data_IF_677120975678
#
_entry.id   IF_677120975678
#
_cell.length_a   1.000
_cell.length_b   1.000
_cell.length_c   1.000
_cell.angle_alpha   90.00
_cell.angle_beta   90.00
_cell.angle_gamma   90.00
#
_symmetry.space_group_name_H-M   'P 1'
#
loop_
_entity.id
_entity.type
_entity.pdbx_description
1 polymer ?
#
# COMPACT_ATOMS: atom_id res chain seq x y z
N UNK A 1 -14.21 3.03 1.06
CA UNK A 1 -12.11 3.04 2.03
C UNK A 1 -11.65 2.07 1.05
N UNK A 2 -10.04 3.08 0.88
CA UNK A 2 -9.12 2.56 -0.19
C UNK A 2 -7.35 2.75 0.34
N UNK A 3 -7.21 1.66 -0.17
CA UNK A 3 -5.78 1.04 0.86
C UNK A 3 -4.69 1.53 -0.13
N UNK A 4 -3.50 1.68 0.81
CA UNK A 4 -2.36 2.44 -0.46
C UNK A 4 -2.57 3.00 -1.71
N UNK A 5 -3.46 3.98 -1.81
CA UNK A 5 -4.03 5.01 -2.71
C UNK A 5 -2.81 5.27 -3.34
N UNK A 6 -3.67 5.33 -4.76
CA UNK A 6 -2.32 5.88 -5.80
C UNK A 6 -3.36 7.29 -5.88
N UNK A 7 -3.40 8.51 -5.94
CA UNK A 7 -4.32 9.48 -5.79
C UNK A 7 -3.92 10.41 -7.00
N UNK A 8 -2.56 11.13 -6.82
CA UNK A 8 -2.48 12.08 -7.49
C UNK A 8 -0.81 11.96 -7.99
N UNK A 9 -0.22 11.94 -9.41
CA UNK A 9 0.80 11.79 -9.98
C UNK A 9 2.04 12.63 -9.24
N UNK A 10 1.57 14.20 -9.44
CA UNK A 10 2.45 14.34 -8.80
C UNK A 10 2.56 14.54 -7.17
N UNK A 11 1.57 14.10 -6.41
CA UNK A 11 1.95 14.22 -4.98
C UNK A 11 2.68 12.75 -4.32
N UNK A 12 2.19 11.35 -5.23
CA UNK A 12 2.60 9.96 -4.95
C UNK A 12 3.61 10.29 -5.54
N UNK A 13 4.24 11.50 -6.44
CA UNK A 13 5.95 10.82 -7.24
C UNK A 13 6.51 11.38 -5.73
N UNK A 14 6.34 12.50 -5.49
CA UNK A 14 7.18 13.65 -4.55
C UNK A 14 6.96 12.77 -3.03
N UNK A 15 5.77 12.24 -2.37
CA UNK A 15 6.01 11.65 -1.40
C UNK A 15 6.79 10.06 -1.55
N UNK A 16 6.58 9.19 -2.51
CA UNK A 16 7.51 8.12 -2.86
C UNK A 16 8.70 8.43 -2.88
N UNK A 17 9.73 9.28 -3.37
CA UNK A 17 10.60 9.37 -3.62
C UNK A 17 11.35 10.13 -2.30
N UNK A 18 10.51 10.86 -1.38
CA UNK A 18 10.64 11.22 -0.03
C UNK A 18 10.96 9.78 0.88
N UNK A 19 10.09 8.84 1.04
CA UNK A 19 9.81 7.52 1.93
C UNK A 19 11.42 6.86 1.21
N UNK A 20 11.82 6.69 -0.16
CA UNK A 20 12.74 6.02 -0.44
C UNK A 20 14.00 6.25 -0.44
N UNK A 21 14.28 8.11 0.13
CA UNK A 21 15.74 8.72 0.58
C UNK A 21 15.23 8.80 1.88
N UNK A 22 14.19 8.67 2.55
CA UNK A 22 14.33 9.01 4.46
C UNK A 22 14.52 7.54 4.89
N UNK A 23 14.60 6.05 3.81
CA UNK A 23 14.34 4.78 4.78
C UNK A 23 15.86 4.12 4.12
N UNK A 24 16.76 5.28 3.11
CA UNK A 24 18.30 4.70 3.11
C UNK A 24 18.13 3.55 1.97
N UNK A 25 16.68 3.82 1.24
CA UNK A 25 16.53 2.77 -0.17
C UNK A 25 17.50 3.56 -1.49
N UNK A 26 17.28 4.77 -1.57
CA UNK A 26 17.71 5.55 -3.00
C UNK A 26 19.25 6.44 -2.44
N UNK A 27 19.84 7.19 -3.02
CA UNK A 27 21.26 7.94 -2.43
C UNK A 27 20.60 9.45 -2.82
N UNK A 28 21.24 10.64 -2.41
CA UNK A 28 21.19 11.82 -2.36
C UNK A 28 21.15 12.61 -3.62
N UNK A 29 21.80 11.78 -4.72
CA UNK A 29 21.86 12.09 -6.01
C UNK A 29 20.74 11.78 -6.68
N UNK A 30 20.39 10.30 -6.46
CA UNK A 30 19.13 10.11 -7.31
C UNK A 30 18.03 10.55 -7.02
N UNK A 31 17.83 10.70 -5.41
CA UNK A 31 16.89 11.33 -4.79
C UNK A 31 16.80 12.61 -5.59
N UNK A 32 17.13 13.81 -5.62
CA UNK A 32 17.83 14.92 -6.17
C UNK A 32 16.98 14.92 -7.88
N UNK A 33 17.71 13.94 -8.49
CA UNK A 33 17.43 13.54 -9.87
C UNK A 33 15.87 13.20 -10.15
N UNK A 34 15.36 12.19 -9.59
CA UNK A 34 13.87 11.90 -9.54
C UNK A 34 13.45 13.31 -9.63
N UNK A 35 13.28 13.73 -8.14
CA UNK A 35 12.87 15.28 -8.37
C UNK A 35 12.11 16.35 -9.65
N UNK A 36 14.13 16.13 -10.27
CA UNK A 36 14.04 17.11 -11.21
C UNK A 36 13.34 16.56 -12.26
N UNK A 37 13.80 15.16 -12.41
CA UNK A 37 13.00 14.75 -14.34
C UNK A 37 11.36 14.07 -13.77
N UNK A 38 11.35 13.06 -13.08
CA UNK A 38 10.10 12.70 -12.53
C UNK A 38 8.70 13.71 -12.15
N UNK A 39 9.14 15.19 -11.29
CA UNK A 39 8.16 15.52 -10.76
C UNK A 39 6.44 16.06 -11.59
N UNK A 40 6.49 15.98 -12.61
CA UNK A 40 5.22 16.35 -13.97
C UNK A 40 4.99 14.96 -14.39
N UNK A 41 5.55 13.94 -14.43
CA UNK A 41 5.67 12.89 -15.08
C UNK A 41 4.19 12.20 -14.61
N UNK A 42 4.16 11.32 -15.52
CA UNK A 42 2.78 10.01 -15.38
C UNK A 42 3.40 8.84 -14.45
N UNK A 43 2.68 8.75 -13.66
CA UNK A 43 2.94 7.04 -12.80
C UNK A 43 3.24 5.88 -13.79
N UNK A 44 1.83 6.25 -14.66
CA UNK A 44 1.41 5.45 -15.43
C UNK A 44 2.08 5.00 -16.88
N UNK A 45 2.46 6.41 -17.17
CA UNK A 45 3.18 6.50 -18.63
C UNK A 45 4.30 7.56 -18.44
N UNK A 46 5.31 6.97 -17.70
CA UNK A 46 6.56 8.01 -17.43
C UNK A 46 7.27 8.61 -18.92
N UNK A 47 7.87 9.37 -18.95
CA UNK A 47 8.90 9.98 -19.62
C UNK A 47 9.80 8.63 -19.87
N UNK A 48 10.82 8.93 -20.86
CA UNK A 48 11.87 8.07 -20.70
C UNK A 48 13.08 8.57 -19.90
N UNK A 49 13.07 9.68 -19.60
CA UNK A 49 14.36 10.41 -18.77
C UNK A 49 13.48 10.08 -17.35
N UNK A 50 12.57 9.81 -16.51
CA UNK A 50 11.87 9.82 -15.61
C UNK A 50 12.31 7.61 -15.65
N UNK A 51 12.08 6.92 -16.30
CA UNK A 51 12.29 5.67 -16.65
C UNK A 51 13.92 5.47 -16.83
N UNK A 52 14.68 6.36 -16.79
CA UNK A 52 16.38 6.04 -16.72
C UNK A 52 16.54 6.19 -15.11
N UNK A 53 16.19 7.25 -14.52
CA UNK A 53 16.21 7.69 -13.10
C UNK A 53 15.58 6.32 -12.26
N UNK A 54 14.53 6.18 -12.35
CA UNK A 54 13.88 4.92 -11.67
C UNK A 54 14.41 3.48 -12.27
N UNK A 55 15.53 3.00 -13.33
CA UNK A 55 15.90 2.08 -13.22
C UNK A 55 17.55 1.95 -12.64
N UNK A 56 18.08 3.42 -12.26
CA UNK A 56 19.22 3.85 -11.17
C UNK A 56 18.79 3.33 -9.72
N UNK A 57 17.40 3.93 -9.20
CA UNK A 57 16.98 3.73 -7.79
C UNK A 57 16.25 2.04 -7.45
N UNK A 58 15.49 1.68 -8.32
CA UNK A 58 15.53 0.44 -8.60
C UNK A 58 16.87 -1.10 -8.27
N UNK A 59 18.40 -0.10 -9.01
CA UNK A 59 19.62 -1.28 -8.79
C UNK A 59 20.04 -0.23 -7.32
N UNK A 60 19.71 0.49 -6.66
CA UNK A 60 20.14 1.05 -5.51
C UNK A 60 19.89 0.57 -4.93
N UNK A 61 18.13 0.01 -4.48
CA UNK A 61 17.22 -0.54 -3.99
C UNK A 61 17.65 -2.09 -3.54
N UNK A 62 18.18 -2.64 -4.92
CA UNK A 62 18.26 -3.75 -5.16
C UNK A 62 17.05 -4.81 -4.80
N UNK A 63 17.98 -6.38 -4.07
CA UNK A 63 16.60 -6.81 -4.13
C UNK A 63 16.33 -7.05 -3.03
N UNK A 64 15.16 -6.09 -2.55
CA UNK A 64 13.99 -5.84 -1.37
C UNK A 64 12.41 -6.35 -2.25
N UNK A 65 11.64 -6.76 -1.05
CA UNK A 65 10.02 -6.33 -1.09
C UNK A 65 9.85 -4.89 -1.26
N UNK A 66 9.41 -4.44 -2.55
CA UNK A 66 8.63 -3.35 -2.08
C UNK A 66 7.15 -2.66 -2.00
N UNK A 67 6.64 -3.90 -1.41
CA UNK A 67 5.65 -3.97 -1.35
C UNK A 67 5.51 -4.03 0.58
N UNK A 68 6.67 -4.53 0.78
CA UNK A 68 6.90 -4.36 2.31
C UNK A 68 8.60 -4.30 2.71
N UNK A 69 9.04 -3.02 2.75
CA UNK A 69 10.43 -3.20 3.03
C UNK A 69 11.39 -3.67 3.94
N UNK A 70 10.40 -3.94 4.71
CA UNK A 70 10.94 -4.89 6.18
C UNK A 70 10.66 -6.39 6.11
N UNK A 71 9.58 -6.93 4.96
CA UNK A 71 10.15 -8.26 4.74
C UNK A 71 10.74 -9.22 3.81
N UNK A 72 10.99 -10.44 4.04
CA UNK A 72 11.90 -11.24 3.14
C UNK A 72 11.26 -11.38 1.70
N UNK A 73 11.90 -11.39 0.68
CA UNK A 73 11.65 -11.92 -0.91
C UNK A 73 11.06 -13.49 -0.91
N UNK A 74 10.48 -13.47 -1.73
CA UNK A 74 10.07 -14.64 -2.20
C UNK A 74 11.23 -15.87 -2.13
N UNK A 75 12.38 -15.44 -3.07
CA UNK A 75 13.35 -15.91 -3.72
C UNK A 75 14.08 -16.79 -2.20
N UNK A 76 14.31 -16.07 -0.53
CA UNK A 76 14.89 -16.77 0.24
C UNK A 76 13.77 -17.29 1.12
N UNK A 77 12.15 -17.80 0.74
CA UNK A 77 11.76 -18.42 1.58
C UNK A 77 11.45 -19.89 0.77
N UNK A 78 11.78 -20.38 -0.40
CA UNK A 78 12.17 -21.19 -0.65
C UNK A 78 13.12 -22.44 -0.41
N UNK A 79 12.94 -23.58 0.22
CA UNK A 79 13.32 -24.89 0.24
C UNK A 79 14.29 -25.33 1.34
N UNK A 80 15.02 -24.41 1.80
CA UNK A 80 15.95 -25.13 3.05
C UNK A 80 16.54 -24.94 4.63
N UNK A 81 15.10 -24.31 4.48
CA UNK A 81 15.10 -23.64 6.23
C UNK A 81 14.10 -23.61 7.38
N UNK A 82 13.26 -24.25 6.96
CA UNK A 82 12.19 -25.11 7.59
C UNK A 82 12.14 -25.92 8.69
N UNK A 83 13.32 -26.49 8.80
CA UNK A 83 13.87 -28.04 9.40
C UNK A 83 14.80 -27.36 10.50
N UNK A 84 15.95 -25.93 10.30
CA UNK A 84 16.89 -25.66 11.19
C UNK A 84 16.56 -24.31 11.63
N UNK A 85 15.24 -24.00 11.89
CA UNK A 85 15.07 -22.45 13.48
C UNK A 85 14.67 -22.89 14.31
N UNK A 86 15.12 -23.86 15.03
CA UNK A 86 15.00 -23.61 16.94
C UNK A 86 15.53 -21.89 17.26
N UNK A 87 14.59 -20.84 17.04
CA UNK A 87 14.66 -19.54 17.78
C UNK A 87 13.93 -18.53 17.30
N UNK A 88 13.47 -18.70 18.42
CA UNK A 88 12.73 -17.32 18.31
C UNK A 88 13.79 -15.93 18.13
N UNK A 89 12.90 -15.47 16.23
CA UNK A 89 13.34 -14.10 15.61
C UNK A 89 12.18 -13.21 16.22
N UNK A 90 11.85 -12.35 17.10
CA UNK A 90 11.34 -11.60 17.35
C UNK A 90 10.63 -10.64 15.92
N UNK A 91 11.07 -10.59 14.60
CA UNK A 91 11.03 -9.52 13.86
C UNK A 91 10.66 -10.44 12.60
N UNK A 92 9.93 -11.63 12.49
CA UNK A 92 9.57 -12.23 11.50
C UNK A 92 8.11 -12.47 11.93
N UNK A 93 7.23 -12.28 11.11
CA UNK A 93 5.70 -12.44 11.92
C UNK A 93 5.57 -13.61 11.43
N UNK A 94 5.44 -14.55 12.25
CA UNK A 94 4.92 -16.22 12.24
C UNK A 94 3.56 -15.85 11.52
N UNK A 95 3.90 -16.44 10.27
CA UNK A 95 2.26 -16.18 8.87
C UNK A 95 2.54 -15.59 7.83
N UNK A 96 3.34 -14.83 7.91
CA UNK A 96 3.83 -14.08 6.10
C UNK A 96 4.30 -15.09 5.45
N UNK A 97 3.97 -15.40 4.48
CA UNK A 97 5.07 -16.24 3.14
C UNK A 97 4.87 -15.25 2.15
N UNK A 98 6.05 -14.81 1.66
CA UNK A 98 6.23 -13.91 0.61
C UNK A 98 5.84 -14.48 -0.99
N UNK A 99 6.02 -15.70 -1.14
CA UNK A 99 5.58 -16.44 -2.00
C UNK A 99 3.95 -17.13 -2.39
N UNK A 100 3.25 -16.40 -1.20
CA UNK A 100 1.41 -16.49 -1.35
C UNK A 100 0.92 -16.43 -2.94
N UNK A 101 1.60 -15.41 -3.77
CA UNK A 101 1.04 -15.93 -5.04
C UNK A 101 0.93 -17.03 -5.77
N UNK A 102 2.00 -17.83 -5.84
CA UNK A 102 2.42 -19.02 -6.02
C UNK A 102 1.37 -19.73 -5.78
N UNK A 103 0.46 -19.92 -4.69
CA UNK A 103 0.07 -20.60 -4.39
C UNK A 103 -1.25 -20.43 -4.74
N UNK A 104 -1.85 -19.60 -5.00
CA UNK A 104 -3.10 -19.09 -5.93
C UNK A 104 -2.91 -18.96 -7.01
N UNK A 105 -1.69 -19.16 -7.96
CA UNK A 105 -1.77 -19.38 -9.18
C UNK A 105 -2.27 -20.72 -9.58
N UNK A 106 -1.02 -21.48 -8.40
CA UNK A 106 -1.56 -23.30 -8.60
C UNK A 106 -2.84 -23.49 -8.28
N UNK A 107 -3.61 -22.86 -7.29
CA UNK A 107 -4.99 -23.31 -7.26
C UNK A 107 -6.17 -23.21 -7.86
N UNK A 108 -5.82 -21.58 -8.41
CA UNK A 108 -7.31 -21.12 -9.40
C UNK A 108 -6.77 -22.13 -10.85
N UNK A 109 -5.93 -22.31 -11.11
CA UNK A 109 -5.93 -22.96 -12.18
C UNK A 109 -5.93 -24.07 -11.87
N UNK A 110 -6.27 -25.40 -11.03
CA UNK A 110 -7.13 -26.60 -10.75
C UNK A 110 -7.90 -26.61 -11.50
N UNK A 111 -8.52 -27.89 -12.44
CA UNK A 111 -9.66 -27.78 -12.78
C UNK A 111 -10.66 -28.15 -11.86
N UNK A 112 -10.89 -28.34 -11.13
CA UNK A 112 -11.94 -28.52 -10.35
C UNK A 112 -12.14 -27.66 -9.73
N UNK A 113 -11.39 -26.63 -9.61
CA UNK A 113 -11.22 -25.59 -8.72
C UNK A 113 -12.25 -24.48 -9.54
N UNK A 114 -11.72 -24.25 -10.85
CA UNK A 114 -12.08 -23.61 -12.34
C UNK A 114 -13.66 -24.48 -11.97
N UNK A 115 -14.03 -25.04 -12.21
CA UNK A 115 -15.27 -26.15 -12.40
C UNK A 115 -16.10 -25.62 -11.17
N UNK A 116 -15.51 -25.40 -9.96
CA UNK A 116 -16.38 -25.03 -8.71
C UNK A 116 -16.95 -23.70 -8.81
N UNK A 117 -16.22 -22.81 -9.18
CA UNK A 117 -16.24 -21.42 -9.46
C UNK A 117 -17.13 -21.05 -10.94
N UNK A 118 -17.56 -22.22 -11.94
CA UNK A 118 -17.96 -22.10 -12.68
C UNK A 118 -17.34 -21.07 -14.05
N UNK A 119 -16.08 -21.16 -13.50
CA UNK A 119 -15.14 -20.60 -14.26
C UNK A 119 -14.57 -21.10 -15.60
N UNK A 120 -14.35 -20.48 -17.02
CA UNK A 120 -13.14 -21.40 -18.01
C UNK A 120 -14.32 -22.41 -18.92
N UNK A 121 -15.43 -22.19 -18.77
CA UNK A 121 -16.54 -23.24 -19.20
C UNK A 121 -16.20 -23.37 -20.91
N UNK A 122 -16.05 -22.35 -21.06
CA UNK A 122 -15.86 -22.20 -22.42
C UNK A 122 -14.46 -22.89 -23.26
N UNK A 123 -13.73 -22.93 -22.51
CA UNK A 123 -12.43 -23.39 -23.08
C UNK A 123 -11.55 -22.50 -23.20
N UNK A 124 -10.94 -21.55 -22.63
CA UNK A 124 -10.33 -19.93 -22.52
C UNK A 124 -8.73 -20.70 -22.98
N UNK A 125 -8.14 -19.83 -24.31
CA UNK A 125 -7.02 -20.62 -23.97
C UNK A 125 -5.18 -19.50 -23.29
N UNK A 126 -6.03 -19.31 -22.26
CA UNK A 126 -5.26 -18.94 -21.33
C UNK A 126 -5.42 -19.41 -20.00
N UNK A 127 -4.39 -19.71 -18.90
CA UNK A 127 -4.42 -19.68 -17.82
C UNK A 127 -4.91 -18.58 -16.68
N UNK A 128 -5.60 -18.75 -16.02
CA UNK A 128 -5.30 -17.89 -14.78
C UNK A 128 -4.25 -17.45 -14.30
N UNK A 129 -3.73 -15.56 -14.52
CA UNK A 129 -2.93 -15.30 -13.49
C UNK A 129 -3.44 -14.20 -12.60
N UNK A 130 -2.82 -13.73 -11.77
CA UNK A 130 -3.11 -12.70 -10.76
C UNK A 130 -3.09 -11.17 -11.16
N UNK A 131 -2.05 -11.13 -12.15
CA UNK A 131 -2.11 -9.84 -13.16
C UNK A 131 -2.12 -10.19 -14.85
N UNK A 132 -2.45 -9.29 -15.44
CA UNK A 132 -1.90 -8.82 -17.09
C UNK A 132 -1.24 -8.10 -17.43
N UNK A 133 -0.08 -8.37 -18.19
CA UNK A 133 1.26 -7.92 -18.33
C UNK A 133 0.45 -7.05 -19.78
N UNK A 134 -0.52 -7.58 -20.42
CA UNK A 134 -1.01 -7.14 -21.20
C UNK A 134 -2.05 -5.94 -21.25
N UNK A 135 -2.53 -5.99 -20.36
CA UNK A 135 -3.46 -5.00 -19.72
C UNK A 135 -2.75 -3.89 -19.64
N UNK A 136 -1.76 -4.54 -18.75
CA UNK A 136 -0.58 -3.17 -18.02
C UNK A 136 -0.12 -2.38 -19.32
N UNK A 137 0.67 -2.93 -19.94
CA UNK A 137 1.53 -2.31 -21.09
C UNK A 137 0.10 -1.53 -22.12
N UNK A 138 -0.91 -1.84 -22.29
CA UNK A 138 -1.94 -1.13 -22.90
C UNK A 138 -3.03 -0.38 -21.98
N UNK A 139 -2.92 -0.51 -21.21
CA UNK A 139 -4.01 0.76 -20.04
C UNK A 139 -3.56 1.93 -21.14
N UNK A 140 -4.86 3.06 -21.37
CA UNK A 140 -4.71 4.19 -21.28
C UNK A 140 -5.85 5.63 -20.45
N UNK A 141 -6.63 4.68 -19.89
CA UNK A 141 -7.11 5.51 -19.18
C UNK A 141 -6.74 5.41 -17.72
N UNK A 142 -5.99 6.46 -17.17
CA UNK A 142 -5.24 6.84 -16.68
C UNK A 142 -4.61 8.40 -16.17
N UNK A 143 -6.10 8.99 -15.91
CA UNK A 143 -5.92 9.95 -14.69
C UNK A 143 -5.24 10.54 -13.77
N UNK A 144 -4.18 12.21 -14.25
CA UNK A 144 -3.38 12.23 -13.19
C UNK A 144 -3.37 12.66 -11.97
N UNK A 145 -5.00 12.74 -11.35
CA UNK A 145 -5.21 13.29 -10.35
C UNK A 145 -6.73 12.31 -9.85
N UNK A 146 -6.92 12.12 -8.70
CA UNK A 146 -8.45 11.92 -8.08
C UNK A 146 -8.83 12.99 -7.61
N UNK A 147 -8.05 13.87 -7.32
CA UNK A 147 -8.37 15.02 -6.10
C UNK A 147 -9.50 15.83 -6.34
N UNK A 148 -10.02 15.93 -7.85
CA UNK A 148 -11.04 16.55 -8.20
C UNK A 148 -12.67 15.57 -7.90
N UNK A 149 -12.80 14.34 -7.95
CA UNK A 149 -13.38 13.26 -7.85
C UNK A 149 -13.65 13.15 -6.01
N UNK A 150 -12.37 12.90 -5.64
CA UNK A 150 -12.70 12.87 -3.63
C UNK A 150 -13.68 14.36 -3.54
N UNK A 151 -13.11 14.94 -3.60
CA UNK A 151 -14.18 16.41 -3.55
C UNK A 151 -15.68 16.26 -3.68
N UNK A 152 -16.03 16.00 -4.79
CA UNK A 152 -17.27 15.55 -5.32
C UNK A 152 -17.90 14.00 -4.39
N UNK A 153 -17.34 13.81 -4.34
CA UNK A 153 -17.56 12.39 -3.19
C UNK A 153 -17.89 13.03 -1.59
N UNK A 154 -17.02 13.95 -1.17
CA UNK A 154 -17.21 14.31 0.30
C UNK A 154 -18.63 15.31 -0.01
N UNK A 155 -18.44 16.24 -1.22
CA UNK A 155 -19.38 17.08 -1.04
C UNK A 155 -21.02 16.10 -1.15
N UNK A 156 -20.90 15.14 -1.51
CA UNK A 156 -21.77 14.51 -1.63
C UNK A 156 -22.37 13.63 -0.03
N UNK A 157 -21.21 13.87 1.02
CA UNK A 157 -21.65 13.08 1.95
C UNK A 157 -21.59 11.52 1.62
N UNK A 158 -20.26 11.02 0.94
CA UNK A 158 -19.66 9.75 0.75
C UNK A 158 -19.01 9.77 2.17
N UNK A 159 -18.50 8.60 2.99
CA UNK A 159 -17.77 8.41 3.58
C UNK A 159 -16.74 7.77 2.87
N UNK A 160 -15.45 8.49 3.31
CA UNK A 160 -14.13 8.54 2.23
C UNK A 160 -13.50 8.01 4.06
N UNK A 161 -12.64 6.37 3.83
CA UNK A 161 -11.41 6.22 4.90
C UNK A 161 -11.02 5.92 3.55
N UNK A 162 -9.07 6.56 3.77
CA UNK A 162 -8.33 6.02 3.13
C UNK A 162 -7.17 5.55 4.34
N UNK A 163 -6.45 4.34 3.77
CA UNK A 163 -5.89 3.98 5.12
C UNK A 163 -4.28 3.57 4.05
N UNK A 164 -3.18 3.51 4.68
CA UNK A 164 -1.66 3.14 4.24
C UNK A 164 -1.25 2.59 5.21
N UNK A 165 -0.58 1.31 4.99
CA UNK A 165 0.53 0.30 5.82
C UNK A 165 1.65 1.27 5.58
N UNK A 166 2.47 1.70 6.46
CA UNK A 166 3.95 2.34 6.85
C UNK A 166 5.01 1.60 6.35
N UNK A 167 4.78 0.94 5.60
CA UNK A 167 5.97 -0.30 5.33
C UNK A 167 6.25 -0.56 3.81
N UNK A 168 4.97 -0.08 2.98
CA UNK A 168 4.92 0.04 1.75
C UNK A 168 5.95 0.73 1.01
N UNK A 169 5.94 0.64 0.25
CA UNK A 169 7.46 1.57 -0.38
C UNK A 169 7.00 1.72 -1.97
N UNK A 170 6.11 1.06 -3.05
CA UNK A 170 5.50 1.52 -3.92
C UNK A 170 4.31 2.68 -3.73
N UNK A 171 2.95 2.64 -2.72
CA UNK A 171 2.39 3.95 -2.31
C UNK A 171 2.65 4.12 -1.08
N UNK A 172 3.66 5.02 -0.49
CA UNK A 172 4.39 4.82 0.52
C UNK A 172 2.83 6.20 1.53
N UNK A 173 3.21 6.15 2.56
CA UNK A 173 2.16 6.58 3.42
C UNK A 173 2.35 8.32 3.12
N UNK A 174 4.01 8.64 3.20
CA UNK A 174 4.22 9.98 2.75
C UNK A 174 3.20 10.19 1.23
N UNK A 175 3.29 10.04 0.27
CA UNK A 175 2.66 9.94 -0.96
C UNK A 175 0.99 10.29 -0.35
N UNK A 176 0.48 9.21 0.30
CA UNK A 176 -0.59 9.43 0.22
C UNK A 176 -1.67 10.59 1.44
N UNK A 177 0.02 11.35 2.33
CA UNK A 177 -0.61 12.21 3.22
C UNK A 177 -0.46 13.53 2.41
N UNK A 178 0.50 13.95 1.08
CA UNK A 178 0.81 14.86 0.24
C UNK A 178 -0.48 14.92 -0.78
N UNK A 179 -0.77 13.56 -0.91
CA UNK A 179 -1.96 13.69 -1.84
C UNK A 179 -3.68 14.35 -0.91
N UNK A 180 -3.57 13.96 0.47
CA UNK A 180 -4.67 14.61 1.40
C UNK A 180 -4.31 15.44 1.57
N UNK A 181 -3.39 16.40 2.08
CA UNK A 181 -3.15 17.58 2.36
C UNK A 181 -2.92 18.99 0.85
N UNK A 182 -2.99 17.98 0.14
CA UNK A 182 -3.60 19.03 -0.98
C UNK A 182 -5.43 18.77 -1.32
N UNK A 183 -6.08 18.22 -0.69
CA UNK A 183 -7.55 18.41 -0.74
C UNK A 183 -7.91 19.31 0.20
N UNK A 184 -7.02 20.08 0.99
CA UNK A 184 -7.33 21.49 1.79
C UNK A 184 -8.48 21.35 2.73
N UNK A 185 -8.82 20.26 3.29
CA UNK A 185 -9.60 19.98 3.94
C UNK A 185 -9.52 20.10 5.88
N UNK A 186 -10.26 20.69 6.31
CA UNK A 186 -10.59 21.48 7.90
C UNK A 186 -9.84 20.12 8.41
N UNK A 187 -9.05 19.87 9.56
CA UNK A 187 -8.70 18.86 10.89
C UNK A 187 -9.83 18.75 11.68
N UNK A 188 -10.44 17.83 11.72
CA UNK A 188 -11.78 17.24 12.79
C UNK A 188 -10.77 17.12 13.90
N UNK A 189 -9.95 15.84 14.00
CA UNK A 189 -9.43 15.15 15.12
C UNK A 189 -7.99 15.54 14.53
N UNK A 190 -6.84 15.62 15.32
CA UNK A 190 -5.63 15.77 15.15
C UNK A 190 -5.17 14.68 15.21
N UNK A 191 -3.91 14.35 14.52
CA UNK A 191 -3.23 12.91 14.79
C UNK A 191 -3.26 12.22 15.86
N UNK A 192 -3.40 11.29 15.78
CA UNK A 192 -3.10 10.15 17.41
C UNK A 192 -3.21 8.67 17.22
N UNK A 193 -2.68 8.15 18.02
CA UNK A 193 -2.57 6.89 17.91
C UNK A 193 -3.51 6.02 18.58
N UNK A 194 -3.76 4.94 17.25
CA UNK A 194 -5.01 4.21 17.80
C UNK A 194 -4.15 2.57 18.02
N UNK A 195 -5.37 2.11 18.88
CA UNK A 195 -4.65 0.53 19.65
C UNK A 195 -5.54 -0.77 18.81
N UNK A 196 -4.91 -1.84 19.25
CA UNK A 196 -5.05 -3.11 19.24
C UNK A 196 -5.02 -3.36 20.19
N UNK A 197 -5.69 -4.26 21.08
CA UNK A 197 -5.35 -4.80 22.40
C UNK A 197 -4.25 -3.67 23.32
N UNK A 198 -2.63 -3.66 24.09
CA UNK A 198 -2.15 -2.86 24.28
C UNK A 198 -1.32 -2.36 23.31
N UNK A 199 -0.93 -2.08 22.27
CA UNK A 199 -0.06 -1.70 21.33
C UNK A 199 -0.59 -0.91 20.40
N UNK A 200 0.17 0.07 20.40
CA UNK A 200 0.00 0.48 19.13
C UNK A 200 0.05 0.08 17.53
N UNK A 201 -1.14 0.07 16.88
CA UNK A 201 -1.58 -0.31 15.57
C UNK A 201 -1.43 0.53 14.44
N UNK A 202 -1.31 2.05 14.91
CA UNK A 202 -0.73 2.82 13.92
C UNK A 202 -1.49 3.99 13.84
N UNK A 203 -2.09 4.95 13.47
CA UNK A 203 -2.29 6.15 13.86
C UNK A 203 -3.60 6.70 12.87
N UNK A 204 -4.01 7.94 13.73
CA UNK A 204 -5.29 8.38 12.51
C UNK A 204 -5.62 9.85 12.75
N UNK A 205 -5.88 10.58 11.82
CA UNK A 205 -6.30 11.78 11.42
C UNK A 205 -7.72 12.02 10.65
N UNK A 206 -8.81 12.29 11.56
CA UNK A 206 -10.08 13.02 10.83
C UNK A 206 -9.98 14.39 10.44
N UNK A 207 -10.32 14.58 9.04
CA UNK A 207 -10.63 15.74 8.21
C UNK A 207 -12.46 15.37 7.91
N UNK A 208 -12.67 16.66 7.48
CA UNK A 208 -14.26 16.88 7.14
C UNK A 208 -14.67 16.18 5.81
N UNK A 209 -15.33 15.31 6.13
CA UNK A 209 -15.68 13.99 4.58
C UNK A 209 -14.61 13.20 4.53
N UNK A 210 -13.32 13.07 5.19
CA UNK A 210 -12.34 11.57 4.89
C UNK A 210 -11.47 11.38 6.45
N UNK A 211 -11.34 10.09 6.90
CA UNK A 211 -10.45 9.98 7.65
C UNK A 211 -9.32 8.95 6.69
N UNK A 212 -8.07 9.27 7.25
CA UNK A 212 -6.64 8.99 7.08
C UNK A 212 -6.24 7.98 8.32
N UNK A 213 -6.16 6.52 8.02
CA UNK A 213 -5.43 5.66 8.88
C UNK A 213 -4.07 5.28 8.54
N UNK A 214 -3.36 4.76 9.35
CA UNK A 214 -2.10 4.56 9.16
C UNK A 214 -2.23 2.75 9.66
N UNK A 215 -1.57 1.88 9.18
CA UNK A 215 -1.60 0.54 10.00
C UNK A 215 0.28 0.28 10.04
N UNK A 216 0.57 0.59 11.18
CA UNK A 216 2.07 0.37 12.11
C UNK A 216 2.68 -1.11 11.52
N UNK A 217 3.83 -0.95 10.54
CA UNK A 217 4.11 -2.53 9.69
C UNK A 217 3.44 -3.04 8.65
N UNK A 218 2.72 -2.52 8.30
CA UNK A 218 2.00 -3.27 7.19
C UNK A 218 2.93 -2.77 5.87
N UNK A 219 2.86 -3.56 4.94
CA UNK A 219 2.34 -3.36 3.74
C UNK A 219 1.66 -2.87 2.82
N UNK A 220 1.76 -3.01 1.33
CA UNK A 220 1.10 -2.60 0.28
C UNK A 220 -0.60 -3.32 0.26
N UNK A 221 -0.20 -5.04 0.76
CA UNK A 221 -1.66 -6.13 1.22
C UNK A 221 -1.56 -5.72 2.77
N UNK A 222 -2.04 -4.34 3.08
CA UNK A 222 -2.51 -4.16 4.74
C UNK A 222 -3.33 -5.58 5.63
N UNK A 223 -4.03 -6.01 4.64
CA UNK A 223 -4.69 -7.41 5.53
C UNK A 223 -3.90 -8.33 5.38
N UNK A 224 -2.57 -8.59 4.49
CA UNK A 224 -1.80 -10.04 4.26
C UNK A 224 -0.46 -9.58 5.19
N UNK A 225 -0.47 -8.41 5.52
CA UNK A 225 0.51 -8.40 6.76
C UNK A 225 -0.15 -7.62 8.37
N UNK A 226 -1.20 -7.58 8.26
CA UNK A 226 -1.48 -7.03 9.80
C UNK A 226 -3.67 -7.66 9.45
N UNK A 227 -3.60 -8.63 9.46
CA UNK A 227 -5.04 -9.33 9.66
C UNK A 227 -6.06 -8.98 10.86
N UNK A 228 -5.47 -9.06 11.89
CA UNK A 228 -6.13 -8.30 13.03
C UNK A 228 -6.52 -7.11 13.11
N UNK A 229 -5.78 -6.26 12.71
CA UNK A 229 -5.36 -4.78 12.99
C UNK A 229 -6.29 -3.97 11.54
N UNK A 230 -6.18 -4.71 9.82
CA UNK A 230 -7.44 -4.53 8.84
C UNK A 230 -8.97 -4.86 9.16
N UNK A 231 -8.93 -5.79 9.73
CA UNK A 231 -10.33 -6.57 10.04
C UNK A 231 -11.26 -5.42 11.21
N UNK A 232 -10.13 -4.95 12.51
CA UNK A 232 -10.76 -3.91 12.85
C UNK A 232 -10.89 -2.48 12.62
N UNK A 233 -9.71 -2.19 11.51
CA UNK A 233 -9.95 -0.50 10.93
C UNK A 233 -11.33 -1.32 9.81
N UNK A 234 -11.77 -2.40 9.00
CA UNK A 234 -12.57 -2.43 8.70
C UNK A 234 -14.22 -2.42 9.52
N UNK A 235 -14.35 -3.65 10.34
CA UNK A 235 -15.54 -3.39 11.44
C UNK A 235 -15.54 -1.38 11.64
N UNK A 236 -14.89 -0.84 12.48
CA UNK A 236 -15.13 0.64 12.36
C UNK A 236 -15.43 1.28 11.15
N UNK A 237 -15.29 0.94 10.18
CA UNK A 237 -15.52 1.77 8.99
C UNK A 237 -16.76 1.33 8.91
N UNK A 238 -17.19 0.32 8.90
CA UNK A 238 -18.81 -0.24 8.50
C UNK A 238 -19.81 0.47 9.49
N UNK A 239 -19.17 0.37 11.01
CA UNK A 239 -19.99 0.77 11.96
C UNK A 239 -19.80 2.26 12.51
N UNK A 240 -19.15 2.97 11.51
CA UNK A 240 -18.93 4.15 11.94
C UNK A 240 -18.73 4.74 13.08
N UNK A 241 -17.57 3.97 13.29
CA UNK A 241 -16.95 4.42 14.89
C UNK A 241 -15.28 4.83 14.74
N UNK A 242 -15.02 5.31 15.27
CA UNK A 242 -13.63 6.03 15.08
C UNK A 242 -12.81 5.21 15.60
N UNK A 243 -11.53 5.13 15.05
CA UNK A 243 -10.57 3.70 15.52
C UNK A 243 -10.15 4.25 17.07
N UNK A 244 -9.97 2.95 17.78
CA UNK A 244 -9.93 3.35 19.45
C UNK A 244 -9.07 4.16 20.14
N UNK A 245 -8.96 4.73 20.54
CA UNK A 245 -8.12 5.76 21.40
C UNK A 245 -7.88 5.29 23.07
N UNK A 246 -6.54 5.55 23.44
CA UNK A 246 -6.54 5.03 24.62
C UNK A 246 -7.55 5.46 25.76
N UNK A 247 -8.12 5.01 26.48
CA UNK A 247 -9.24 5.69 27.49
C UNK A 247 -9.04 6.79 28.16
N UNK A 248 -7.65 7.18 28.05
CA UNK A 248 -7.12 8.10 29.10
C UNK A 248 -6.71 8.97 28.72
N UNK A 249 -6.53 9.53 27.20
CA UNK A 249 -6.13 10.77 26.38
C UNK A 249 -6.28 12.01 26.72
N UNK A 250 -6.23 12.23 27.93
CA UNK A 250 -6.79 14.16 27.88
C UNK A 250 -5.43 14.48 27.06
N UNK A 251 -6.05 15.17 26.01
CA UNK A 251 -5.25 15.96 24.92
C UNK A 251 -6.35 17.34 24.82
N UNK A 252 -6.31 18.17 26.10
CA UNK A 252 -6.64 19.19 26.09
C UNK A 252 -5.53 19.93 25.91
N UNK A 253 -5.19 20.73 24.77
CA UNK A 253 -4.70 22.16 24.45
C UNK A 253 -5.62 22.81 23.44
#
# INVERSE_FOLDING_TARGET
MVGNAVIDDYHDYVGTFEYWWTHGLISDDTYQKLQLACEFDSSAHASKACNQIYDVAEAEEGLIDAYSIYTPTCKKASLRKRRLIKGRRPWLPRGYDPCTEKYSTKYYNLPEVQKAFHANVTGMPYAWNPCSDDLFEHWKDSPRSMLPIYHELIAAGIRIWVFSGDADSVVPLTATRYSIDALYLPTVTNWYPWYEEEEVAGWCQVYKGLTLVTIRGAGHEVPLHRPQQALKLFEHFLQDKPMPRPVDSIQSF
#
